data_IF_365832042861
#
_entry.id   IF_365832042861
#
_cell.length_a   1.000
_cell.length_b   1.000
_cell.length_c   1.000
_cell.angle_alpha   90.00
_cell.angle_beta   90.00
_cell.angle_gamma   90.00
#
_symmetry.space_group_name_H-M   'P 1'
#
loop_
_entity.id
_entity.type
_entity.pdbx_description
1 polymer ?
#
# COMPACT_ATOMS: atom_id res chain seq x y z
N UNK A 1 -1.89 -17.94 -23.50
CA UNK A 1 -1.78 -18.99 -22.64
C UNK A 1 -1.47 -19.63 -22.71
N UNK A 2 -1.25 -20.40 -23.69
CA UNK A 2 -0.09 -21.91 -23.97
C UNK A 2 1.31 -21.73 -23.92
N UNK A 3 1.23 -20.14 -24.46
CA UNK A 3 2.83 -19.11 -24.59
C UNK A 3 3.68 -19.25 -22.88
N UNK A 4 2.60 -18.73 -21.96
CA UNK A 4 2.68 -18.20 -20.64
C UNK A 4 3.07 -19.83 -19.50
N UNK A 5 2.01 -21.04 -20.59
CA UNK A 5 2.39 -22.53 -19.34
C UNK A 5 3.94 -22.93 -20.06
N UNK A 6 4.34 -22.81 -21.13
CA UNK A 6 5.22 -23.18 -21.69
C UNK A 6 6.20 -22.88 -21.11
N UNK A 7 6.65 -21.45 -20.73
CA UNK A 7 7.42 -20.23 -20.12
C UNK A 7 7.58 -20.67 -18.54
N UNK A 8 6.40 -20.74 -17.86
CA UNK A 8 6.65 -21.37 -17.04
C UNK A 8 7.02 -23.35 -16.53
N UNK A 9 6.62 -23.58 -17.53
CA UNK A 9 7.01 -25.12 -17.26
C UNK A 9 8.40 -25.94 -18.49
N UNK A 10 8.64 -24.71 -18.58
CA UNK A 10 9.97 -24.30 -19.33
C UNK A 10 11.30 -25.20 -18.37
N UNK A 11 11.67 -24.29 -17.72
CA UNK A 11 12.79 -24.48 -16.56
C UNK A 11 12.36 -25.89 -15.65
N UNK A 12 11.19 -25.86 -15.17
CA UNK A 12 10.72 -27.07 -14.38
C UNK A 12 10.81 -28.89 -14.71
N UNK A 13 11.19 -28.52 -16.10
CA UNK A 13 12.00 -29.51 -16.94
C UNK A 13 13.35 -30.04 -16.55
N UNK A 14 14.26 -28.81 -16.05
CA UNK A 14 15.20 -29.14 -15.23
C UNK A 14 15.35 -29.95 -13.61
N UNK A 15 14.06 -29.66 -13.59
CA UNK A 15 14.41 -30.80 -11.93
C UNK A 15 13.93 -32.08 -11.99
N UNK A 16 14.64 -32.41 -11.24
CA UNK A 16 15.14 -34.05 -11.09
C UNK A 16 13.51 -34.63 -10.86
N UNK A 17 13.07 -35.47 -11.60
CA UNK A 17 11.76 -36.51 -11.33
C UNK A 17 10.57 -35.34 -12.00
N UNK A 18 11.04 -34.44 -13.15
CA UNK A 18 9.84 -33.87 -13.36
C UNK A 18 9.63 -33.89 -14.65
N UNK A 19 8.64 -34.91 -14.99
CA UNK A 19 8.63 -35.06 -16.85
C UNK A 19 7.25 -34.15 -16.86
N UNK A 20 7.93 -33.27 -17.72
CA UNK A 20 6.25 -32.00 -19.16
C UNK A 20 6.38 -32.73 -20.09
N UNK A 21 5.63 -34.01 -20.74
CA UNK A 21 6.38 -34.94 -22.03
C UNK A 21 5.27 -33.46 -23.16
N UNK A 22 4.20 -33.28 -22.47
CA UNK A 22 3.44 -32.85 -23.82
C UNK A 22 2.54 -31.39 -22.98
N UNK A 23 2.67 -30.29 -23.94
CA UNK A 23 1.58 -28.90 -23.48
C UNK A 23 0.44 -29.26 -23.87
N UNK A 24 -0.78 -29.07 -22.84
CA UNK A 24 -1.60 -28.98 -23.18
C UNK A 24 -2.12 -28.09 -24.05
N UNK A 25 -2.91 -28.26 -25.15
CA UNK A 25 -3.46 -27.34 -25.65
C UNK A 25 -4.23 -26.08 -25.35
N UNK A 26 -4.25 -25.40 -26.15
CA UNK A 26 -5.17 -23.88 -25.70
C UNK A 26 -6.62 -24.18 -25.41
N UNK A 27 -7.02 -25.12 -26.09
CA UNK A 27 -8.97 -25.59 -25.46
C UNK A 27 -8.49 -26.20 -24.91
N UNK A 28 -7.74 -27.35 -24.14
CA UNK A 28 -7.69 -28.02 -23.01
C UNK A 28 -7.56 -27.16 -21.92
N UNK A 29 -6.76 -26.21 -21.58
CA UNK A 29 -6.29 -25.11 -20.79
C UNK A 29 -7.65 -24.44 -20.42
N UNK A 30 -8.52 -24.11 -21.76
CA UNK A 30 -9.33 -23.24 -21.40
C UNK A 30 -10.39 -23.92 -20.53
N UNK A 31 -11.15 -25.37 -21.48
CA UNK A 31 -11.92 -26.22 -20.87
C UNK A 31 -11.23 -26.59 -19.29
N UNK A 32 -9.99 -26.70 -18.86
CA UNK A 32 -9.83 -26.94 -17.55
C UNK A 32 -10.01 -25.61 -16.57
N UNK A 33 -9.41 -24.35 -17.01
CA UNK A 33 -10.12 -23.33 -16.23
C UNK A 33 -11.46 -23.32 -16.10
N UNK A 34 -12.46 -23.31 -17.03
CA UNK A 34 -13.87 -23.32 -16.80
C UNK A 34 -14.19 -24.45 -16.21
N UNK A 35 -13.70 -25.83 -16.12
CA UNK A 35 -14.16 -26.22 -14.92
C UNK A 35 -14.22 -26.49 -13.52
N UNK A 36 -12.16 -25.94 -12.80
CA UNK A 36 -11.63 -25.34 -12.21
C UNK A 36 -12.35 -24.73 -11.59
N UNK A 37 -13.04 -23.77 -11.52
CA UNK A 37 -13.87 -22.42 -11.39
C UNK A 37 -13.52 -21.80 -9.98
N UNK A 38 -13.53 -20.38 -9.49
CA UNK A 38 -12.81 -19.58 -8.27
C UNK A 38 -12.96 -20.17 -7.14
N UNK A 39 -13.80 -21.22 -6.57
CA UNK A 39 -13.59 -21.76 -5.08
C UNK A 39 -12.48 -22.43 -4.78
N UNK A 40 -11.66 -23.24 -5.61
CA UNK A 40 -10.38 -24.05 -5.22
C UNK A 40 -8.84 -22.71 -5.21
N UNK A 41 -9.43 -21.71 -6.36
CA UNK A 41 -8.28 -21.18 -6.28
C UNK A 41 -8.21 -20.16 -4.77
N UNK A 42 -9.57 -19.90 -4.71
CA UNK A 42 -9.82 -19.42 -2.89
C UNK A 42 -9.15 -20.17 -2.37
N UNK A 43 -9.68 -21.68 -1.96
CA UNK A 43 -8.63 -22.57 -1.11
C UNK A 43 -7.32 -22.33 -1.34
N UNK A 44 -6.87 -22.34 -2.27
CA UNK A 44 -5.39 -22.84 -2.41
C UNK A 44 -4.54 -21.20 -2.26
N UNK A 45 -5.58 -20.06 -2.25
CA UNK A 45 -4.90 -18.53 -1.77
C UNK A 45 -5.00 -18.48 -0.21
N UNK A 46 -6.36 -18.93 0.67
CA UNK A 46 -6.32 -19.40 1.60
C UNK A 46 -5.47 -19.74 2.76
N UNK A 47 -4.58 -21.23 1.92
CA UNK A 47 -3.69 -21.87 2.40
C UNK A 47 -2.31 -21.56 2.02
N UNK A 48 -2.08 -20.16 1.16
CA UNK A 48 -0.68 -20.10 1.15
C UNK A 48 -0.51 -18.29 1.00
N UNK A 49 -1.84 -17.77 1.64
CA UNK A 49 -1.47 -16.40 2.26
C UNK A 49 -0.99 -16.19 3.31
N UNK A 50 -0.06 -15.21 3.86
CA UNK A 50 0.53 -15.05 5.15
C UNK A 50 1.79 -14.79 5.22
N UNK A 51 2.29 -13.90 5.95
CA UNK A 51 3.70 -13.51 6.56
C UNK A 51 5.16 -14.35 6.01
N UNK A 52 5.59 -14.32 5.12
CA UNK A 52 6.74 -15.53 4.54
C UNK A 52 8.19 -14.83 5.48
N UNK A 53 8.40 -13.60 5.90
CA UNK A 53 9.53 -12.68 6.22
C UNK A 53 10.38 -13.01 7.68
N UNK A 54 11.25 -13.49 7.79
CA UNK A 54 12.33 -13.84 8.62
C UNK A 54 12.60 -12.52 9.52
N UNK A 55 13.21 -12.10 11.00
CA UNK A 55 14.14 -11.02 11.03
C UNK A 55 15.08 -10.82 10.45
N UNK A 56 15.70 -11.99 9.26
CA UNK A 56 16.53 -11.69 8.42
C UNK A 56 16.66 -11.57 7.31
N UNK A 57 14.72 -10.64 7.14
CA UNK A 57 14.24 -10.55 5.52
C UNK A 57 14.44 -9.03 5.57
N UNK A 58 15.78 -8.72 4.52
CA UNK A 58 16.33 -7.04 4.24
C UNK A 58 14.35 -6.56 3.87
N UNK A 59 14.66 -5.08 4.71
CA UNK A 59 13.26 -4.61 4.30
C UNK A 59 11.65 -4.88 5.16
N UNK A 60 12.00 -6.40 5.66
CA UNK A 60 10.45 -6.97 6.05
C UNK A 60 10.57 -6.01 7.23
N UNK A 61 11.31 -5.56 8.10
CA UNK A 61 10.81 -4.80 9.43
C UNK A 61 11.52 -3.46 9.64
N UNK A 62 10.79 -2.39 10.56
CA UNK A 62 11.33 -1.45 10.91
C UNK A 62 11.11 -1.25 12.19
N UNK A 63 11.61 -0.68 12.83
CA UNK A 63 11.22 -0.23 14.27
C UNK A 63 10.55 -1.64 15.18
N UNK A 64 11.82 -2.83 15.39
CA UNK A 64 10.95 -3.85 15.49
C UNK A 64 9.50 -4.43 15.22
N UNK A 65 8.64 -4.02 13.84
CA UNK A 65 7.43 -3.98 13.62
C UNK A 65 7.76 -4.67 12.24
N UNK A 66 6.79 -5.80 12.01
CA UNK A 66 6.59 -5.88 10.47
C UNK A 66 5.87 -5.34 9.50
N UNK A 67 6.70 -4.67 8.53
CA UNK A 67 6.13 -4.10 7.25
C UNK A 67 5.56 -4.36 6.55
N UNK A 68 4.39 -3.99 6.62
CA UNK A 68 3.13 -4.67 5.58
C UNK A 68 2.03 -3.41 4.82
N UNK A 69 1.53 -3.42 3.19
CA UNK A 69 1.41 -2.35 2.73
C UNK A 69 -0.09 -2.58 2.45
N UNK A 70 -0.46 -1.78 2.73
CA UNK A 70 -2.12 -1.66 1.44
C UNK A 70 -1.95 -1.26 -0.21
N UNK A 71 -2.30 -2.23 -0.92
CA UNK A 71 -2.06 -1.54 -2.35
C UNK A 71 -2.94 -1.74 -3.62
N UNK A 72 -3.64 -1.25 -3.90
CA UNK A 72 -4.86 -1.35 -4.95
C UNK A 72 -4.36 -1.65 -5.90
N UNK A 73 -5.11 -2.28 -6.77
CA UNK A 73 -5.09 -2.62 -8.54
C UNK A 73 -6.12 -3.03 -9.41
N UNK A 74 -6.51 -2.82 -10.61
CA UNK A 74 -7.47 -3.05 -11.00
C UNK A 74 -7.10 -3.90 -12.48
N UNK A 75 -7.88 -5.44 -12.29
CA UNK A 75 -7.41 -6.78 -13.27
C UNK A 75 -8.76 -6.30 -14.49
N UNK A 76 -8.22 -6.51 -15.53
CA UNK A 76 -8.83 -6.25 -16.42
C UNK A 76 -9.22 -7.73 -17.14
N UNK A 77 -10.79 -8.02 -17.04
CA UNK A 77 -11.69 -9.04 -17.08
C UNK A 77 -11.64 -9.15 -18.64
N UNK A 78 -12.56 -10.27 -19.18
CA UNK A 78 -13.15 -10.66 -20.69
C UNK A 78 -13.85 -9.80 -20.92
N UNK A 79 -14.53 -8.80 -21.77
CA UNK A 79 -15.43 -7.76 -22.09
C UNK A 79 -16.17 -9.01 -23.00
N UNK A 80 -17.39 -9.19 -22.11
CA UNK A 80 -18.66 -9.83 -22.10
C UNK A 80 -19.81 -8.62 -22.11
N UNK A 81 -21.02 -9.36 -22.09
CA UNK A 81 -22.01 -8.57 -21.67
C UNK A 81 -22.23 -9.04 -19.86
N UNK A 82 -21.98 -10.06 -19.58
CA UNK A 82 -22.35 -10.32 -17.71
C UNK A 82 -21.28 -9.72 -17.27
N UNK A 83 -20.21 -9.88 -17.62
CA UNK A 83 -18.78 -8.86 -16.83
C UNK A 83 -18.98 -7.30 -17.22
N UNK A 84 -19.11 -7.07 -17.76
CA UNK A 84 -19.46 -5.43 -18.23
C UNK A 84 -20.98 -5.14 -17.14
N UNK A 85 -21.63 -5.71 -17.20
CA UNK A 85 -22.81 -5.15 -16.09
C UNK A 85 -22.43 -5.65 -14.44
N UNK A 86 -21.53 -6.86 -14.55
CA UNK A 86 -20.92 -7.26 -12.70
C UNK A 86 -19.75 -6.32 -12.71
N UNK A 87 -18.85 -5.44 -13.05
CA UNK A 87 -18.08 -5.56 -12.56
C UNK A 87 -17.48 -3.65 -13.24
N UNK A 88 -18.12 -3.50 -14.19
CA UNK A 88 -18.06 -1.85 -15.01
C UNK A 88 -16.98 -1.92 -15.29
N UNK A 89 -16.58 -0.59 -15.58
CA UNK A 89 -15.04 0.07 -16.38
C UNK A 89 -14.73 1.45 -15.70
N UNK A 90 -13.53 1.44 -15.39
CA UNK A 90 -12.97 2.20 -14.91
C UNK A 90 -13.06 3.69 -15.98
N UNK A 91 -12.74 4.79 -15.44
CA UNK A 91 -12.82 5.92 -15.75
C UNK A 91 -14.81 6.82 -16.38
N UNK A 92 -14.50 8.30 -16.77
CA UNK A 92 -15.87 8.61 -17.43
C UNK A 92 -16.07 8.46 -18.44
N UNK A 93 -16.06 7.59 -18.91
CA UNK A 93 -16.76 7.31 -20.45
C UNK A 93 -15.83 8.12 -21.77
N UNK A 94 -16.04 7.60 -22.85
CA UNK A 94 -15.01 8.24 -24.11
C UNK A 94 -13.76 7.83 -24.15
N UNK A 95 -12.87 8.51 -24.48
CA UNK A 95 -11.50 7.67 -24.85
C UNK A 95 -10.84 7.98 -23.39
N UNK A 96 -11.62 8.13 -22.10
CA UNK A 96 -10.48 7.77 -20.66
C UNK A 96 -11.43 6.30 -20.16
N UNK A 97 -12.21 5.92 -21.15
CA UNK A 97 -12.56 4.93 -20.15
C UNK A 97 -11.60 3.17 -19.99
N UNK A 98 -11.92 2.34 -19.62
CA UNK A 98 -10.71 1.03 -19.60
C UNK A 98 -11.24 0.65 -20.87
N UNK A 99 -10.55 -0.52 -21.52
CA UNK A 99 -10.75 -1.15 -22.96
C UNK A 99 -11.63 -2.43 -22.57
N UNK A 100 -11.42 -2.49 -20.99
CA UNK A 100 -12.06 -3.55 -20.96
C UNK A 100 -13.28 -3.83 -18.95
N UNK A 101 -13.89 -3.93 -19.05
CA UNK A 101 -14.12 -4.08 -17.72
C UNK A 101 -13.36 -4.70 -16.40
N UNK A 102 -13.51 -4.07 -15.40
CA UNK A 102 -12.09 -4.55 -14.06
C UNK A 102 -13.01 -5.01 -12.95
N UNK A 103 -11.96 -5.83 -12.36
CA UNK A 103 -12.37 -6.19 -11.12
C UNK A 103 -10.89 -5.30 -9.98
N UNK A 104 -11.71 -4.58 -9.19
CA UNK A 104 -10.31 -4.10 -8.24
C UNK A 104 -10.46 -4.72 -7.24
N UNK A 105 -8.95 -5.37 -7.54
CA UNK A 105 -8.33 -5.74 -5.72
C UNK A 105 -7.39 -4.78 -5.01
N UNK A 106 -7.79 -4.96 -3.82
CA UNK A 106 -6.88 -4.79 -2.88
C UNK A 106 -6.20 -5.53 -1.80
N UNK A 107 -5.03 -5.85 -1.92
CA UNK A 107 -3.79 -6.57 -1.23
C UNK A 107 -3.70 -5.81 0.28
N UNK A 108 -3.26 -6.84 1.09
CA UNK A 108 -2.04 -6.53 2.17
C UNK A 108 -1.51 -7.59 2.13
N UNK A 109 -0.30 -6.71 1.97
CA UNK A 109 1.04 -7.15 1.61
C UNK A 109 2.51 -6.80 2.44
N UNK A 110 3.50 -7.59 2.56
CA UNK A 110 4.31 -7.72 3.28
C UNK A 110 5.55 -6.98 2.73
N UNK A 111 6.10 -6.17 3.01
CA UNK A 111 7.07 -5.46 2.06
C UNK A 111 8.27 -6.09 1.53
N UNK A 112 8.59 -6.86 2.80
CA UNK A 112 10.01 -7.44 2.03
C UNK A 112 10.31 -8.47 1.54
N UNK A 113 8.83 -9.45 1.47
CA UNK A 113 8.99 -10.78 0.35
C UNK A 113 7.93 -10.31 -0.79
N UNK A 114 7.18 -8.95 -1.14
CA UNK A 114 5.90 -9.33 -1.31
C UNK A 114 4.79 -10.23 -1.28
N UNK A 115 4.70 -11.03 -0.09
CA UNK A 115 3.75 -12.02 0.02
C UNK A 115 2.64 -11.28 -0.12
N UNK A 116 1.63 -12.32 -0.46
CA UNK A 116 0.10 -11.77 0.12
C UNK A 116 -0.23 -12.08 0.99
N UNK A 117 -0.43 -10.99 2.49
CA UNK A 117 -0.94 -11.46 3.74
C UNK A 117 -2.51 -11.45 3.76
N UNK A 118 -3.41 -10.90 2.69
CA UNK A 118 -4.62 -10.61 2.42
C UNK A 118 -5.04 -10.11 1.12
N UNK A 119 -6.31 -10.64 0.71
CA UNK A 119 -6.93 -9.91 -0.72
C UNK A 119 -8.21 -9.60 -0.62
N UNK A 120 -8.92 -8.51 -1.04
CA UNK A 120 -9.92 -8.31 -1.38
C UNK A 120 -10.99 -8.09 -2.54
N UNK A 121 -11.85 -8.77 -3.52
CA UNK A 121 -12.30 -8.08 -4.61
C UNK A 121 -13.23 -7.85 -4.78
N UNK A 122 -13.28 -7.08 -5.39
CA UNK A 122 -14.57 -6.21 -6.10
C UNK A 122 -15.14 -5.68 -7.58
N UNK A 123 -16.02 -5.06 -7.89
CA UNK A 123 -16.24 -4.37 -9.10
C UNK A 123 -15.66 -3.57 -8.96
N UNK A 124 -14.61 -2.15 -9.78
CA UNK A 124 -14.27 -0.88 -10.20
C UNK A 124 -15.19 -0.14 -9.92
N UNK A 125 -16.61 -0.68 -10.71
CA UNK A 125 -18.39 0.45 -10.71
C UNK A 125 -18.35 0.73 -9.36
N UNK A 126 -18.65 -0.16 -8.33
CA UNK A 126 -19.19 0.04 -6.96
C UNK A 126 -18.61 0.14 -5.98
N UNK A 127 -17.02 -0.15 -5.81
CA UNK A 127 -16.27 -0.35 -4.39
C UNK A 127 -15.08 0.58 -4.81
N UNK A 128 -14.77 1.58 -3.62
CA UNK A 128 -13.74 2.02 -3.44
C UNK A 128 -12.40 0.98 -3.12
N UNK A 129 -11.10 1.46 -3.38
CA UNK A 129 -9.98 0.82 -2.35
C UNK A 129 -9.91 1.20 -0.93
N UNK A 130 -10.96 2.22 -0.33
CA UNK A 130 -10.89 2.27 1.00
C UNK A 130 -12.22 1.41 1.34
N UNK A 131 -12.80 1.30 0.57
CA UNK A 131 -13.55 0.24 1.31
C UNK A 131 -13.55 -1.24 1.27
N UNK A 132 -12.86 -1.83 0.46
CA UNK A 132 -12.53 -2.90 0.40
C UNK A 132 -11.04 -3.28 1.49
N UNK A 133 -10.48 -2.13 1.53
CA UNK A 133 -9.19 -2.13 3.18
C UNK A 133 -9.96 -2.45 4.36
N UNK A 134 -11.32 -2.13 4.51
CA UNK A 134 -12.20 -1.60 5.56
C UNK A 134 -12.14 -3.60 6.11
N UNK A 135 -12.20 -4.68 4.59
CA UNK A 135 -12.50 -5.91 4.55
C UNK A 135 -10.63 -6.72 5.48
N UNK A 136 -9.99 -6.26 5.24
CA UNK A 136 -8.58 -6.28 5.26
C UNK A 136 -8.03 -6.04 6.46
N UNK A 137 -9.21 -5.28 7.40
CA UNK A 137 -8.72 -4.90 8.81
C UNK A 137 -8.32 -6.43 10.07
N UNK A 138 -9.12 -7.21 10.03
CA UNK A 138 -9.21 -8.53 10.58
C UNK A 138 -7.49 -9.39 9.92
N UNK A 139 -6.98 -9.08 9.18
CA UNK A 139 -5.81 -9.20 8.85
C UNK A 139 -4.73 -8.75 9.53
N UNK A 140 -4.44 -7.53 9.99
CA UNK A 140 -3.90 -6.23 10.67
C UNK A 140 -3.94 -7.00 12.60
N UNK A 141 -2.03 -7.32 12.61
CA UNK A 141 -1.70 -7.39 13.62
C UNK A 141 -0.53 -6.50 14.46
N UNK A 142 -0.69 -6.53 15.91
CA UNK A 142 -0.43 -5.39 16.82
C UNK A 142 1.29 -5.36 16.50
N UNK A 143 1.65 -6.17 15.72
CA UNK A 143 3.47 -6.67 14.96
C UNK A 143 3.53 -5.76 13.98
N UNK A 144 2.42 -5.68 13.63
CA UNK A 144 2.86 -4.86 12.10
C UNK A 144 2.98 -3.11 11.92
N UNK A 145 3.59 -2.99 11.10
CA UNK A 145 3.10 -1.31 10.85
C UNK A 145 2.80 -1.05 8.97
N UNK A 146 1.40 -0.54 9.12
CA UNK A 146 0.97 -0.73 7.94
C UNK A 146 1.33 0.57 6.95
N UNK A 147 1.73 0.46 6.05
CA UNK A 147 2.21 1.30 5.05
C UNK A 147 1.11 1.26 3.97
N UNK A 148 0.84 2.88 3.73
CA UNK A 148 -0.33 3.17 3.01
C UNK A 148 -0.21 4.74 2.03
N UNK A 149 -0.25 4.56 0.81
CA UNK A 149 -0.07 5.48 0.07
C UNK A 149 -1.06 7.12 0.39
N UNK A 150 -1.19 7.70 -0.31
CA UNK A 150 -2.14 9.23 -0.22
C UNK A 150 -3.56 8.91 -0.26
N UNK A 151 -3.64 7.94 -0.74
CA UNK A 151 -5.46 7.81 -0.98
C UNK A 151 -5.88 7.14 0.26
N UNK A 152 -5.49 6.90 1.28
CA UNK A 152 -6.11 6.13 2.66
C UNK A 152 -6.14 7.50 3.89
N UNK A 153 -6.04 8.50 3.68
CA UNK A 153 -5.76 9.39 4.62
C UNK A 153 -7.23 9.79 5.41
N UNK A 154 -7.58 9.34 6.10
CA UNK A 154 -8.94 9.82 7.10
C UNK A 154 -8.90 9.12 8.61
N UNK A 155 -10.25 9.77 8.89
CA UNK A 155 -10.09 9.84 10.45
C UNK A 155 -10.77 8.30 10.56
N UNK A 156 -11.85 8.37 9.87
CA UNK A 156 -12.69 6.71 10.29
C UNK A 156 -11.26 5.21 10.00
N UNK A 157 -10.97 5.63 8.74
CA UNK A 157 -9.88 4.35 8.38
C UNK A 157 -9.01 4.34 9.85
N UNK A 158 -8.24 4.94 9.91
CA UNK A 158 -7.37 5.34 10.42
C UNK A 158 -8.09 5.27 11.81
N UNK A 159 -8.49 5.39 12.96
CA UNK A 159 -9.00 4.95 14.16
C UNK A 159 -9.58 3.19 13.89
N UNK A 160 -10.24 3.10 13.10
CA UNK A 160 -10.22 1.30 12.37
C UNK A 160 -8.94 0.64 12.48
N UNK A 161 -7.84 1.06 11.12
CA UNK A 161 -6.50 0.60 11.61
C UNK A 161 -6.32 0.31 12.89
N UNK A 162 -6.37 1.59 13.89
CA UNK A 162 -5.43 1.64 14.95
C UNK A 162 -6.00 0.61 15.81
N UNK A 163 -7.54 0.11 15.63
CA UNK A 163 -8.19 -0.17 16.40
C UNK A 163 -7.68 -1.77 16.87
N UNK A 164 -7.35 -2.17 15.55
CA UNK A 164 -6.68 -3.78 15.75
C UNK A 164 -5.19 -3.87 16.34
N UNK A 165 -4.97 -2.71 16.77
CA UNK A 165 -3.52 -2.62 17.75
C UNK A 165 -1.99 -2.49 16.51
N UNK A 166 -2.33 -2.00 15.50
CA UNK A 166 -1.32 -2.40 14.34
C UNK A 166 -1.18 -0.98 14.83
N UNK A 167 0.38 -0.66 14.21
CA UNK A 167 1.19 0.66 13.61
C UNK A 167 0.70 1.72 12.50
N UNK A 168 0.69 2.30 12.38
CA UNK A 168 0.00 3.23 11.05
C UNK A 168 1.27 3.89 10.49
N UNK A 169 1.98 4.09 9.18
CA UNK A 169 2.69 5.38 8.48
C UNK A 169 1.77 5.58 7.18
N UNK A 170 1.30 6.30 6.94
CA UNK A 170 0.65 6.82 5.96
C UNK A 170 0.76 7.98 5.01
N UNK A 171 0.96 7.80 4.52
CA UNK A 171 1.54 9.43 3.12
C UNK A 171 0.43 10.13 3.46
N UNK A 172 0.38 11.25 3.52
CA UNK A 172 -0.81 12.50 2.78
C UNK A 172 -0.49 13.44 2.44
N UNK A 173 -2.04 13.72 1.42
CA UNK A 173 -2.01 14.71 0.41
C UNK A 173 -1.54 16.14 0.94
N UNK A 174 -0.89 16.79 0.21
CA UNK A 174 -0.24 18.32 0.51
C UNK A 174 -1.49 19.34 0.43
N UNK A 175 -2.63 19.02 0.74
CA UNK A 175 -3.72 19.95 1.08
C UNK A 175 -4.26 19.59 2.32
N UNK A 176 -3.69 18.41 3.05
CA UNK A 176 -4.63 17.82 4.54
C UNK A 176 -3.62 18.92 5.29
N UNK A 177 -4.46 19.54 6.16
CA UNK A 177 -3.61 20.80 7.21
C UNK A 177 -4.14 20.51 8.59
N UNK A 178 -2.54 19.86 9.35
CA UNK A 178 -2.02 19.54 10.50
C UNK A 178 -1.41 20.47 11.57
N UNK A 179 -2.49 20.74 12.27
CA UNK A 179 -2.06 21.82 12.98
C UNK A 179 -0.86 21.65 14.28
N UNK A 180 0.91 22.04 14.08
CA UNK A 180 1.57 21.70 15.14
C UNK A 180 0.80 22.07 16.78
N UNK A 181 0.93 20.66 17.45
CA UNK A 181 0.21 20.84 18.64
C UNK A 181 1.99 21.07 19.30
N UNK A 182 3.15 20.04 19.33
CA UNK A 182 4.28 20.36 19.66
C UNK A 182 5.27 19.80 18.80
N UNK A 183 6.41 20.68 18.48
CA UNK A 183 7.33 20.11 17.48
C UNK A 183 8.62 19.14 18.42
N UNK A 184 8.87 18.17 17.58
CA UNK A 184 9.78 17.27 18.07
C UNK A 184 11.61 17.28 17.93
N UNK A 185 12.10 17.04 18.63
CA UNK A 185 13.98 16.91 18.50
C UNK A 185 14.38 16.86 17.33
N UNK A 186 13.87 15.90 16.12
CA UNK A 186 13.60 15.53 15.03
C UNK A 186 13.11 16.19 13.83
N UNK A 187 12.74 17.24 14.41
CA UNK A 187 12.19 18.30 13.39
C UNK A 187 10.56 17.94 12.75
N UNK A 188 10.07 16.92 13.51
CA UNK A 188 8.46 16.34 13.00
C UNK A 188 7.58 17.14 14.49
N UNK A 189 6.70 16.42 14.10
CA UNK A 189 5.50 17.35 15.18
C UNK A 189 4.22 16.03 15.22
N UNK A 190 4.15 16.60 16.60
CA UNK A 190 2.85 15.94 16.94
C UNK A 190 1.72 16.88 17.16
N UNK A 191 0.27 16.33 15.94
CA UNK A 191 -0.91 16.89 15.57
C UNK A 191 -2.06 16.48 15.91
N UNK A 192 -3.48 16.26 15.78
CA UNK A 192 -4.26 15.55 15.71
C UNK A 192 -4.93 15.47 14.21
N UNK A 193 -5.05 13.89 13.91
CA UNK A 193 -5.99 13.88 13.48
C UNK A 193 -7.56 14.35 13.09
N UNK A 194 -8.23 15.10 12.64
CA UNK A 194 -9.34 15.84 13.36
C UNK A 194 -10.48 14.93 13.22
N UNK A 195 -11.29 14.74 13.78
CA UNK A 195 -12.80 13.92 12.94
C UNK A 195 -12.83 14.98 12.11
N UNK A 196 -14.19 14.10 11.41
CA UNK A 196 -14.74 14.53 10.32
C UNK A 196 -15.74 16.09 10.93
N UNK A 197 -16.30 15.95 11.62
CA UNK A 197 -16.86 17.61 12.18
C UNK A 197 -16.08 18.58 12.92
N UNK A 198 -14.83 18.48 13.33
CA UNK A 198 -13.89 19.43 13.85
C UNK A 198 -12.77 19.44 12.39
N UNK A 199 -12.80 18.52 11.17
CA UNK A 199 -11.96 19.27 10.45
C UNK A 199 -12.84 19.87 9.64
N UNK A 200 -14.13 20.18 9.14
CA UNK A 200 -15.16 21.33 8.59
C UNK A 200 -14.99 22.89 9.98
N UNK A 201 -15.08 22.12 11.05
CA UNK A 201 -15.06 23.23 11.88
C UNK A 201 -13.89 24.45 11.68
N UNK A 202 -12.63 23.95 12.03
CA UNK A 202 -11.76 23.84 11.96
C UNK A 202 -11.11 24.96 10.59
N UNK A 203 -11.77 24.22 9.12
CA UNK A 203 -11.73 24.49 8.21
C UNK A 203 -12.85 26.19 7.72
N UNK A 204 -13.41 26.47 8.23
CA UNK A 204 -14.44 27.50 8.32
C UNK A 204 -13.92 28.59 9.39
N UNK A 205 -13.19 28.31 10.73
CA UNK A 205 -12.65 29.04 11.42
C UNK A 205 -11.35 29.93 10.31
N UNK A 206 -10.23 29.04 10.06
CA UNK A 206 -9.53 28.98 8.95
C UNK A 206 -9.70 30.23 7.84
N UNK A 207 -10.92 29.86 7.27
CA UNK A 207 -11.45 30.87 5.78
C UNK A 207 -11.90 32.12 6.48
N UNK A 208 -12.81 32.23 7.77
CA UNK A 208 -12.48 32.86 8.26
C UNK A 208 -11.54 33.92 9.45
N UNK A 209 -10.22 33.55 8.95
CA UNK A 209 -9.00 34.33 9.15
C UNK A 209 -8.98 33.68 11.03
N UNK A 210 -10.12 33.33 11.46
CA UNK A 210 -9.80 32.93 13.31
C UNK A 210 -9.12 31.67 13.61
N UNK A 211 -8.15 32.19 14.81
CA UNK A 211 -8.01 30.70 15.27
C UNK A 211 -8.96 29.92 16.21
N UNK A 212 -9.33 29.08 16.19
CA UNK A 212 -9.72 28.66 17.43
C UNK A 212 -8.77 28.09 18.83
N UNK A 213 -9.34 28.24 19.83
CA UNK A 213 -8.00 28.20 21.03
C UNK A 213 -8.44 26.48 21.47
N UNK A 214 -8.88 25.92 21.60
CA UNK A 214 -8.39 24.37 21.40
C UNK A 214 -7.98 23.68 20.29
N UNK A 215 -7.35 22.45 20.76
CA UNK A 215 -7.02 21.66 19.68
C UNK A 215 -8.10 21.15 19.26
N UNK A 216 -8.16 20.20 17.89
CA UNK A 216 -9.51 19.62 16.96
C UNK A 216 -9.29 18.27 18.22
N UNK A 217 -10.46 17.93 18.15
CA UNK A 217 -10.79 16.26 18.72
C UNK A 217 -10.33 15.07 18.33
N UNK A 218 -9.94 14.52 18.05
CA UNK A 218 -9.65 13.23 17.28
C UNK A 218 -8.51 12.46 17.76
N UNK A 219 -7.67 11.67 16.62
CA UNK A 219 -7.01 10.80 17.23
C UNK A 219 -5.07 11.51 17.28
N UNK A 220 -4.59 11.57 18.37
CA UNK A 220 -2.91 12.25 18.38
C UNK A 220 -1.82 11.35 17.08
N UNK A 221 -1.30 12.10 16.70
CA UNK A 221 -0.80 11.46 15.64
C UNK A 221 0.39 12.51 15.50
N UNK A 222 2.00 11.68 14.85
CA UNK A 222 3.23 12.40 14.74
C UNK A 222 3.40 12.67 13.39
N UNK A 223 3.26 14.00 12.74
CA UNK A 223 3.52 14.12 11.41
C UNK A 223 5.25 14.34 10.82
N UNK A 224 5.35 13.92 9.98
CA UNK A 224 7.11 13.76 9.26
C UNK A 224 6.87 14.00 7.97
N UNK A 225 7.90 15.14 7.74
CA UNK A 225 7.96 15.82 6.37
C UNK A 225 9.13 15.49 6.71
N UNK A 226 9.38 14.68 4.66
CA UNK A 226 10.57 14.72 4.56
C UNK A 226 10.84 15.05 2.39
N UNK A 227 11.77 15.45 1.96
CA UNK A 227 12.08 15.10 0.56
C UNK A 227 12.87 14.31 0.14
N UNK A 228 12.35 13.46 -0.61
CA UNK A 228 12.55 12.42 -1.61
C UNK A 228 12.85 13.10 -3.31
N UNK A 229 14.63 12.82 -2.98
CA UNK A 229 15.31 13.34 -4.48
C UNK A 229 15.77 12.43 -5.26
N UNK A 230 14.98 12.28 -6.48
CA UNK A 230 15.11 11.25 -7.61
C UNK A 230 16.10 11.72 -8.76
N UNK A 231 17.33 11.13 -8.82
CA UNK A 231 17.90 11.66 -9.94
C UNK A 231 18.05 11.04 -11.03
N UNK A 232 17.80 11.35 -12.25
CA UNK A 232 18.19 10.37 -13.16
C UNK A 232 19.54 10.21 -13.64
N UNK A 233 19.89 9.32 -14.61
CA UNK A 233 21.32 8.65 -14.88
C UNK A 233 21.45 9.83 -15.66
N UNK A 234 20.77 10.79 -16.54
CA UNK A 234 21.10 12.20 -17.61
C UNK A 234 19.88 13.06 -17.05
N UNK A 235 20.30 13.89 -16.84
CA UNK A 235 19.19 15.47 -16.68
C UNK A 235 19.41 15.56 -15.34
N UNK A 236 18.68 16.67 -14.65
CA UNK A 236 18.52 17.31 -13.49
C UNK A 236 17.80 16.09 -12.32
N UNK A 237 18.28 16.40 -10.68
CA UNK A 237 17.66 15.68 -9.78
C UNK A 237 16.34 16.28 -9.98
N UNK A 238 15.47 15.91 -9.22
CA UNK A 238 13.74 16.01 -9.07
C UNK A 238 13.76 16.06 -7.68
N UNK A 239 13.37 17.21 -6.45
CA UNK A 239 13.19 16.48 -5.38
C UNK A 239 11.43 17.06 -4.80
N UNK A 240 10.73 16.13 -4.51
CA UNK A 240 9.55 16.34 -4.03
C UNK A 240 9.65 16.13 -2.65
N UNK A 241 8.93 17.00 -1.78
CA UNK A 241 8.36 17.03 -0.63
C UNK A 241 6.99 16.07 -0.54
N UNK A 242 7.32 15.05 0.92
CA UNK A 242 6.18 14.56 1.22
C UNK A 242 5.68 14.67 2.40
N UNK A 243 4.55 14.42 2.85
CA UNK A 243 4.35 14.27 4.58
C UNK A 243 4.15 13.17 4.69
N UNK A 244 4.09 12.60 5.99
CA UNK A 244 4.16 10.74 6.37
C UNK A 244 2.59 11.43 8.16
N UNK A 245 1.93 10.57 8.12
CA UNK A 245 1.81 10.47 9.67
C UNK A 245 1.33 9.61 10.16
N UNK A 246 2.04 9.19 11.21
CA UNK A 246 1.60 7.95 11.92
C UNK A 246 1.75 7.83 13.46
N UNK A 247 1.22 6.72 13.73
CA UNK A 247 0.98 6.60 15.14
C UNK A 247 2.25 6.46 15.64
N UNK A 248 3.19 6.21 15.61
CA UNK A 248 4.51 6.08 16.37
C UNK A 248 4.72 7.74 16.89
N UNK A 249 4.35 8.19 18.07
CA UNK A 249 4.40 9.51 18.60
C UNK A 249 5.60 9.57 19.46
N UNK A 250 6.63 8.69 19.52
CA UNK A 250 8.16 8.46 20.13
C UNK A 250 8.90 9.09 18.93
N UNK A 251 8.71 10.13 18.95
CA UNK A 251 10.97 10.71 17.89
C UNK A 251 11.67 9.94 18.26
N UNK A 252 12.33 8.89 18.93
CA UNK A 252 13.34 8.25 19.49
C UNK A 252 13.38 7.18 18.51
N UNK A 253 12.07 6.62 18.54
CA UNK A 253 11.84 5.10 17.56
C UNK A 253 12.27 5.20 16.34
N UNK A 254 12.27 6.31 15.53
CA UNK A 254 13.01 6.46 15.04
C UNK A 254 14.47 6.75 15.09
N UNK A 255 15.12 6.62 15.38
CA UNK A 255 16.63 6.70 15.50
C UNK A 255 17.13 5.29 15.55
N UNK A 256 16.63 3.95 15.98
CA UNK A 256 17.06 2.83 16.02
C UNK A 256 16.97 2.27 14.96
N UNK A 257 18.53 2.85 14.30
CA UNK A 257 19.54 2.06 13.55
C UNK A 257 18.79 1.52 12.34
N UNK A 258 18.07 2.04 11.18
CA UNK A 258 18.07 1.55 10.14
C UNK A 258 19.20 0.52 9.60
N UNK A 259 19.00 -0.77 9.49
CA UNK A 259 19.92 -1.25 8.75
C UNK A 259 20.81 -0.34 7.56
N UNK A 260 21.94 -0.31 7.59
CA UNK A 260 22.51 0.76 6.09
C UNK A 260 22.24 -0.29 5.26
N UNK A 261 21.59 0.11 4.23
CA UNK A 261 21.77 -1.01 3.18
C UNK A 261 23.14 -1.75 2.78
N UNK A 262 23.54 -3.12 3.25
CA UNK A 262 24.58 -3.42 2.38
C UNK A 262 24.97 -2.86 1.18
N UNK A 263 26.11 -1.94 0.97
CA UNK A 263 26.29 -2.26 -0.50
C UNK A 263 25.90 -3.24 -1.29
N UNK A 264 25.23 -2.91 -2.00
CA UNK A 264 24.76 -4.10 -3.27
C UNK A 264 25.65 -3.56 -4.27
N UNK A 265 26.82 -4.47 -4.63
CA UNK A 265 27.14 -4.23 -5.98
C UNK A 265 26.23 -4.40 -6.73
N UNK A 266 25.48 -3.55 -7.23
CA UNK A 266 24.55 -3.42 -8.36
C UNK A 266 25.03 -1.81 -8.72
N UNK A 267 25.54 -1.97 -10.44
CA UNK A 267 26.82 -0.97 -11.23
C UNK A 267 25.14 -0.16 -11.43
N UNK A 268 24.03 0.09 -10.50
CA UNK A 268 22.58 0.43 -11.55
C UNK A 268 21.74 1.23 -10.18
N UNK A 269 21.91 2.70 -10.52
CA UNK A 269 21.16 2.96 -9.04
C UNK A 269 22.08 3.29 -7.97
N UNK A 270 22.34 4.80 -7.90
CA UNK A 270 22.44 4.94 -5.91
C UNK A 270 21.35 6.43 -5.68
N UNK A 271 20.88 5.70 -4.65
CA UNK A 271 20.05 6.36 -3.40
C UNK A 271 20.44 7.28 -2.28
N UNK A 272 20.12 7.99 -2.47
CA UNK A 272 20.31 8.68 -1.05
C UNK A 272 19.60 9.26 0.15
N UNK A 273 19.09 9.00 1.04
CA UNK A 273 18.42 9.43 2.36
C UNK A 273 18.88 10.46 2.70
N UNK A 274 19.14 12.37 2.89
CA UNK A 274 19.46 13.00 3.23
C UNK A 274 18.85 13.81 4.00
N UNK A 275 18.81 13.79 5.29
CA UNK A 275 18.60 14.82 6.23
C UNK A 275 18.95 16.30 6.22
N UNK A 276 18.27 17.05 6.38
CA UNK A 276 18.31 18.54 6.03
C UNK A 276 19.40 18.91 7.76
N UNK A 277 20.79 19.53 7.52
CA UNK A 277 21.73 19.50 8.35
C UNK A 277 21.36 20.94 9.29
N UNK A 278 21.32 20.86 10.47
CA UNK A 278 20.91 21.84 11.75
C UNK A 278 22.22 23.57 11.31
N UNK A 279 21.96 24.48 10.50
CA UNK A 279 22.78 25.37 11.03
C UNK A 279 23.78 25.55 11.92
N UNK A 280 25.01 26.00 11.88
CA UNK A 280 26.20 26.02 12.71
C UNK A 280 25.60 27.07 14.06
#
# INVERSE_FOLDING_TARGET
>A
MRTVLRTLTEKLRLLPGVCVQRLPTSSALTRARQRLGAKPLQILFERRCGTLATTATSGAFAFGLRLVAWDGTALDVPDTNANAREFGFTGKGGANQSGHPQVRLMALTECGTHALVDAAFDAVATFSEQRLARQLLASLRPDMLLLTDRNFSGYELWGLARATGAHLAWRIKKNLVFVPLRVLPDGSYLSVMPTPKETVRHGQARAAGRRLAKPPQGHTVRVIQYAVTVGPRVGLPHTETFRLVTSLLDHRLALTRAPRPAPKACTTCSSTVGWPGRPV
#
